data_IF_150488249263
#
_entry.id   IF_150488249263
#
_cell.length_a   1.000
_cell.length_b   1.000
_cell.length_c   1.000
_cell.angle_alpha   90.00
_cell.angle_beta   90.00
_cell.angle_gamma   90.00
#
_symmetry.space_group_name_H-M   'P 1'
#
loop_
_entity.id
_entity.type
_entity.pdbx_description
1 polymer ?
#
# COMPACT_ATOMS: atom_id res chain seq x y z
N UNK A 1 9.69 35.96 -6.82
CA UNK A 1 11.26 36.15 -5.95
C UNK A 1 10.51 35.34 -5.07
N UNK A 2 11.08 33.31 -5.29
CA UNK A 2 10.39 32.47 -4.24
C UNK A 2 10.98 32.92 -2.58
N UNK A 3 9.99 32.67 -1.40
CA UNK A 3 10.42 33.10 -0.57
C UNK A 3 11.45 31.91 0.07
N UNK A 4 12.64 32.54 0.60
CA UNK A 4 13.95 31.64 1.46
C UNK A 4 13.02 30.56 2.47
N UNK A 5 12.15 30.72 3.14
CA UNK A 5 11.36 29.89 3.53
C UNK A 5 10.82 28.64 2.95
N UNK A 6 10.11 28.84 1.53
CA UNK A 6 9.40 27.68 0.49
C UNK A 6 10.96 27.06 0.44
N UNK A 7 11.76 28.11 -0.09
CA UNK A 7 13.15 27.05 -0.99
C UNK A 7 13.63 26.16 0.33
N UNK A 8 13.99 26.39 1.55
CA UNK A 8 14.00 25.92 2.32
C UNK A 8 13.44 24.69 2.99
N UNK A 9 12.23 25.14 2.73
CA UNK A 9 11.15 23.88 3.45
C UNK A 9 11.47 22.72 2.14
N UNK A 10 11.37 22.88 0.68
CA UNK A 10 11.52 22.50 -0.13
C UNK A 10 12.90 21.26 -0.35
N UNK A 11 13.78 22.23 0.22
CA UNK A 11 15.36 21.23 0.29
C UNK A 11 15.11 20.14 1.11
N UNK A 12 14.84 20.50 2.89
CA UNK A 12 14.46 19.64 3.39
C UNK A 12 13.60 18.70 2.81
N UNK A 13 12.39 18.69 2.19
CA UNK A 13 11.91 17.63 1.83
C UNK A 13 12.46 16.86 0.86
N UNK A 14 13.33 17.33 -0.40
CA UNK A 14 13.94 16.37 -1.15
C UNK A 14 15.45 15.64 -0.40
N UNK A 15 15.93 16.05 0.79
CA UNK A 15 17.14 15.48 1.73
C UNK A 15 16.45 13.99 2.09
N UNK A 16 15.41 14.83 3.27
CA UNK A 16 14.52 13.68 3.89
C UNK A 16 13.85 12.45 2.99
N UNK A 17 13.84 12.90 1.68
CA UNK A 17 13.25 11.92 0.75
C UNK A 17 14.40 10.59 0.46
N UNK A 18 15.42 11.10 0.12
CA UNK A 18 16.09 10.22 -0.08
C UNK A 18 17.18 9.99 0.81
N UNK A 19 16.75 9.95 2.13
CA UNK A 19 17.50 9.52 3.27
C UNK A 19 16.42 8.48 3.58
N UNK A 20 15.06 8.97 3.48
CA UNK A 20 14.00 7.56 3.74
C UNK A 20 14.27 6.87 2.68
N UNK A 21 14.41 6.80 1.59
CA UNK A 21 14.56 6.14 0.26
C UNK A 21 15.93 4.78 0.72
N UNK A 22 16.73 5.85 1.24
CA UNK A 22 18.20 4.94 1.33
C UNK A 22 17.89 4.00 2.62
N UNK A 23 17.32 4.45 3.46
CA UNK A 23 17.14 3.99 4.37
C UNK A 23 16.07 2.60 4.65
N UNK A 24 14.97 2.87 3.51
CA UNK A 24 14.40 1.40 3.14
C UNK A 24 15.11 0.45 2.18
N UNK A 25 16.15 0.99 1.08
CA UNK A 25 17.02 0.01 0.76
C UNK A 25 17.79 -0.79 1.11
N UNK A 26 18.80 -0.15 2.36
CA UNK A 26 19.63 -0.49 3.32
C UNK A 26 18.57 -1.55 4.97
N UNK A 27 17.73 -1.21 5.05
CA UNK A 27 16.90 -2.27 5.93
C UNK A 27 16.31 -2.94 5.02
N UNK A 28 16.50 -3.16 3.78
CA UNK A 28 15.74 -4.33 2.86
C UNK A 28 16.89 -5.26 2.74
N UNK A 29 18.24 -4.52 2.43
CA UNK A 29 19.26 -5.61 2.41
C UNK A 29 19.45 -6.63 3.58
N UNK A 30 19.29 -5.59 4.55
CA UNK A 30 20.46 -5.83 6.22
C UNK A 30 19.11 -6.96 6.53
N UNK A 31 17.65 -7.19 6.34
CA UNK A 31 16.64 -8.03 6.32
C UNK A 31 17.28 -9.60 6.25
N UNK A 32 17.80 -9.48 4.63
CA UNK A 32 18.22 -10.76 4.22
C UNK A 32 19.59 -10.90 4.72
N UNK A 33 20.24 -9.52 4.88
CA UNK A 33 21.95 -9.86 5.29
C UNK A 33 22.22 -10.84 6.49
N UNK A 34 21.45 -10.21 7.22
CA UNK A 34 21.39 -10.31 8.99
C UNK A 34 21.51 -11.67 9.39
N UNK A 35 22.43 -11.91 9.95
CA UNK A 35 21.71 -13.61 10.86
C UNK A 35 21.08 -13.47 11.40
N UNK A 36 20.26 -15.20 11.64
CA UNK A 36 19.31 -15.20 12.58
C UNK A 36 19.26 -14.23 13.97
N UNK A 37 20.36 -14.09 14.60
CA UNK A 37 20.66 -14.15 16.16
C UNK A 37 20.22 -12.78 15.61
N UNK A 38 20.66 -11.85 15.37
CA UNK A 38 20.78 -10.38 15.24
C UNK A 38 19.65 -9.50 14.33
N UNK A 39 18.37 -10.47 13.73
CA UNK A 39 17.61 -10.32 12.87
C UNK A 39 16.49 -9.34 14.05
N UNK A 40 16.66 -9.21 15.52
CA UNK A 40 15.33 -9.53 16.28
C UNK A 40 15.84 -7.92 17.20
N UNK A 41 17.29 -7.42 16.75
CA UNK A 41 17.72 -6.15 16.63
C UNK A 41 17.32 -5.43 16.24
N UNK A 42 17.45 -5.74 14.48
CA UNK A 42 17.28 -5.45 13.64
C UNK A 42 15.40 -4.89 13.32
N UNK A 43 14.82 -5.33 13.92
CA UNK A 43 13.25 -5.61 14.07
C UNK A 43 13.17 -4.14 15.25
N UNK A 44 13.75 -4.05 16.48
CA UNK A 44 13.69 -3.21 17.52
C UNK A 44 14.07 -1.79 17.17
N UNK A 45 15.29 -1.63 16.32
CA UNK A 45 15.63 -0.59 15.33
C UNK A 45 14.73 0.17 14.75
N UNK A 46 14.42 -0.86 13.45
CA UNK A 46 13.17 -0.59 12.85
C UNK A 46 11.54 -0.04 13.46
N UNK A 47 11.39 -0.45 14.49
CA UNK A 47 10.46 0.12 15.43
C UNK A 47 10.62 1.16 15.95
N UNK A 48 11.59 1.43 16.69
CA UNK A 48 11.77 3.10 17.59
C UNK A 48 11.79 3.74 16.36
N UNK A 49 12.40 3.34 15.00
CA UNK A 49 12.45 4.08 13.57
C UNK A 49 11.02 4.76 13.34
N UNK A 50 9.48 3.83 13.30
CA UNK A 50 8.48 3.65 13.27
C UNK A 50 7.94 4.94 14.15
N UNK A 51 8.35 4.28 15.66
CA UNK A 51 7.47 5.48 16.22
C UNK A 51 7.88 6.86 16.46
N UNK A 52 9.23 7.05 16.12
CA UNK A 52 9.82 8.15 15.89
C UNK A 52 9.19 9.01 14.61
N UNK A 53 9.18 8.24 13.42
CA UNK A 53 8.10 8.89 12.29
C UNK A 53 6.56 8.43 12.46
N UNK A 54 6.08 7.95 13.03
CA UNK A 54 4.60 7.85 13.12
C UNK A 54 3.98 8.10 14.10
N UNK A 55 4.45 8.11 14.65
CA UNK A 55 4.15 8.49 16.61
C UNK A 55 3.82 7.04 17.23
N UNK A 56 3.53 7.26 18.69
CA UNK A 56 3.22 6.16 19.24
C UNK A 56 1.97 5.74 19.11
N UNK A 57 0.66 6.28 18.79
CA UNK A 57 -0.57 6.10 18.33
C UNK A 57 -0.86 5.15 17.16
N UNK A 58 0.19 4.86 16.09
CA UNK A 58 0.01 4.02 15.23
C UNK A 58 0.69 2.72 15.78
N UNK A 59 1.03 2.32 17.04
CA UNK A 59 1.87 1.17 16.95
C UNK A 59 0.52 -0.13 16.89
N UNK A 60 -0.23 0.28 17.52
CA UNK A 60 -1.56 -0.20 18.25
C UNK A 60 -1.86 -0.76 16.50
N UNK A 61 -2.38 0.03 15.88
CA UNK A 61 -3.01 -0.49 14.25
C UNK A 61 -1.99 -1.10 13.72
N UNK A 62 -0.56 -0.56 13.35
CA UNK A 62 0.19 -1.45 12.79
C UNK A 62 0.40 -2.82 13.06
N UNK A 63 0.41 -3.07 14.87
CA UNK A 63 0.19 -4.54 15.27
C UNK A 63 -0.95 -4.91 15.15
N UNK A 64 -1.93 -5.04 15.08
CA UNK A 64 -3.81 -5.23 14.91
C UNK A 64 -3.42 -5.91 12.79
N UNK A 65 -3.16 -4.94 12.32
CA UNK A 65 -2.98 -5.30 11.11
C UNK A 65 -1.94 -6.06 10.50
N UNK A 66 -0.88 -6.30 11.21
CA UNK A 66 0.11 -7.22 10.79
C UNK A 66 -0.27 -8.61 11.67
N UNK A 67 -1.07 -9.00 12.53
CA UNK A 67 -1.50 -9.95 12.69
C UNK A 67 -2.53 -11.06 12.51
N UNK A 68 -3.45 -9.71 11.51
CA UNK A 68 -4.36 -10.33 10.50
C UNK A 68 -3.47 -10.73 9.12
N UNK A 69 -2.58 -10.58 8.81
CA UNK A 69 -1.63 -10.96 7.80
C UNK A 69 -1.01 -12.44 8.28
N UNK A 70 0.11 -12.19 9.34
CA UNK A 70 0.38 -13.22 9.25
C UNK A 70 -0.43 -14.42 10.06
N UNK A 71 -1.18 -14.43 10.92
CA UNK A 71 -1.97 -15.61 11.34
C UNK A 71 -2.29 -16.67 10.11
N UNK A 72 -3.24 -16.38 9.53
CA UNK A 72 -3.24 -16.86 8.44
C UNK A 72 -1.96 -17.80 7.36
N UNK A 73 -1.19 -16.81 7.20
CA UNK A 73 0.21 -17.00 7.08
C UNK A 73 1.19 -18.03 7.40
N UNK A 74 1.23 -18.10 8.70
CA UNK A 74 1.23 -19.29 10.05
C UNK A 74 0.96 -20.51 10.13
N UNK A 75 -0.19 -20.59 9.66
CA UNK A 75 -0.93 -21.41 9.54
C UNK A 75 -0.88 -22.36 8.31
N UNK A 76 -0.30 -21.58 7.37
CA UNK A 76 -0.21 -22.10 5.64
C UNK A 76 1.10 -22.78 5.97
N UNK A 77 2.23 -21.61 6.40
CA UNK A 77 3.29 -21.72 6.28
C UNK A 77 3.34 -23.64 8.00
N UNK A 78 2.80 -23.71 8.62
CA UNK A 78 2.50 -25.04 9.45
C UNK A 78 2.39 -26.34 8.86
N UNK A 79 1.14 -26.05 7.98
CA UNK A 79 0.69 -27.28 7.50
C UNK A 79 1.58 -27.24 6.19
N UNK A 80 2.44 -26.52 5.42
CA UNK A 80 3.20 -26.76 4.50
C UNK A 80 4.75 -27.27 5.00
N UNK A 81 4.71 -27.37 6.06
CA UNK A 81 6.10 -28.28 6.60
C UNK A 81 5.72 -29.02 7.34
N UNK A 82 4.65 -29.82 7.33
CA UNK A 82 4.20 -31.08 8.25
C UNK A 82 4.01 -31.52 6.66
N UNK A 83 3.60 -31.72 5.48
CA UNK A 83 3.84 -32.01 4.53
C UNK A 83 5.15 -32.84 4.31
N UNK A 84 5.73 -31.67 4.12
CA UNK A 84 7.65 -31.88 4.23
C UNK A 84 8.10 -33.09 4.60
N UNK A 85 7.58 -32.63 6.12
CA UNK A 85 7.75 -33.98 7.09
C UNK A 85 9.08 -33.41 8.39
N UNK A 86 9.23 -32.13 7.63
CA UNK A 86 10.70 -31.29 8.29
C UNK A 86 9.76 -30.15 9.46
N UNK A 87 9.46 -30.22 10.46
CA UNK A 87 9.08 -28.47 11.31
C UNK A 87 10.68 -28.16 11.81
N UNK A 88 10.91 -26.56 11.33
CA UNK A 88 11.62 -25.80 11.92
C UNK A 88 10.82 -25.13 12.00
N UNK A 89 11.16 -24.44 13.03
CA UNK A 89 10.50 -23.16 13.71
C UNK A 89 11.22 -22.16 13.58
N UNK A 90 12.60 -22.79 13.94
CA UNK A 90 13.41 -21.66 13.85
C UNK A 90 13.43 -20.95 12.46
N UNK A 91 13.41 -21.74 11.49
CA UNK A 91 13.18 -20.99 9.94
C UNK A 91 12.06 -20.42 9.90
N UNK A 92 10.67 -20.55 10.35
CA UNK A 92 9.56 -20.29 10.66
C UNK A 92 9.38 -18.38 11.32
N UNK A 93 10.02 -18.65 12.87
CA UNK A 93 10.24 -17.42 12.93
C UNK A 93 11.42 -15.96 12.70
N UNK A 94 11.91 -17.02 11.84
CA UNK A 94 13.36 -16.19 11.13
C UNK A 94 12.62 -15.33 9.96
N UNK A 95 12.26 -16.16 9.42
CA UNK A 95 10.52 -15.44 8.39
C UNK A 95 10.27 -14.53 8.63
N UNK A 96 9.08 -14.63 9.75
CA UNK A 96 8.27 -13.59 10.11
C UNK A 96 9.03 -12.53 10.91
N UNK A 97 10.21 -13.07 11.36
CA UNK A 97 11.19 -11.36 11.66
C UNK A 97 11.47 -10.76 10.52
N UNK A 98 12.15 -11.55 9.44
CA UNK A 98 12.05 -10.45 7.80
C UNK A 98 10.98 -10.04 7.11
N UNK A 99 9.70 -10.45 7.75
CA UNK A 99 8.70 -10.23 6.81
C UNK A 99 8.04 -8.92 7.49
N UNK A 100 8.34 -8.68 9.11
CA UNK A 100 7.72 -7.83 9.91
C UNK A 100 8.64 -6.72 9.71
N UNK A 101 10.15 -6.74 9.73
CA UNK A 101 11.01 -5.68 9.50
C UNK A 101 10.78 -5.08 7.56
N UNK A 102 10.68 -6.00 6.70
CA UNK A 102 10.07 -5.36 5.64
C UNK A 102 8.77 -4.74 5.01
N UNK A 103 8.04 -5.18 6.56
CA UNK A 103 6.70 -4.31 6.50
C UNK A 103 6.44 -3.25 7.01
N UNK A 104 7.33 -2.78 8.52
CA UNK A 104 7.34 -1.78 9.09
C UNK A 104 8.46 -0.63 8.26
N UNK A 105 9.71 -1.16 7.62
CA UNK A 105 9.94 -0.74 6.55
C UNK A 105 9.42 -0.22 5.43
N UNK A 106 8.30 -0.46 5.02
CA UNK A 106 7.49 0.13 4.19
C UNK A 106 6.85 1.13 4.62
N UNK A 107 6.19 0.88 5.17
CA UNK A 107 5.43 1.68 6.53
C UNK A 107 5.84 3.16 6.31
N UNK A 108 7.24 2.72 7.26
CA UNK A 108 8.14 4.44 7.15
C UNK A 108 7.88 5.35 6.26
N UNK A 109 8.37 4.37 4.73
CA UNK A 109 8.19 5.31 3.92
C UNK A 109 6.94 5.65 3.08
N UNK A 110 5.84 4.85 3.49
CA UNK A 110 4.91 5.52 2.75
C UNK A 110 4.31 6.70 3.68
N UNK A 111 4.73 6.86 4.89
CA UNK A 111 4.21 7.97 5.62
C UNK A 111 5.34 9.06 5.71
N UNK A 112 6.63 8.49 5.08
CA UNK A 112 7.43 9.72 4.57
C UNK A 112 7.52 10.37 3.18
N UNK A 113 6.83 9.54 2.27
CA UNK A 113 6.75 10.03 1.12
C UNK A 113 5.48 10.63 0.32
N UNK A 114 5.49 11.44 0.25
CA UNK A 114 4.04 11.82 -0.76
C UNK A 114 4.23 11.02 -2.15
N UNK A 115 2.84 10.54 -2.23
CA UNK A 115 2.41 10.15 -3.99
C UNK A 115 3.68 11.37 -5.17
N UNK A 116 3.21 12.91 -4.68
CA UNK A 116 3.66 13.80 -5.68
C UNK A 116 5.58 13.27 -6.04
N UNK A 117 6.50 12.72 -4.50
CA UNK A 117 7.35 12.73 -4.62
C UNK A 117 8.18 11.22 -4.96
N UNK A 118 7.28 10.82 -4.83
CA UNK A 118 7.38 8.89 -5.31
C UNK A 118 7.50 9.54 -6.98
N UNK A 119 6.29 9.92 -7.95
CA UNK A 119 6.15 10.37 -9.24
C UNK A 119 7.50 10.75 -9.23
N UNK A 120 7.83 12.36 -8.88
CA UNK A 120 8.94 12.56 -9.13
C UNK A 120 10.27 11.91 -9.57
N UNK A 121 10.43 10.69 -8.36
CA UNK A 121 11.74 10.12 -8.17
C UNK A 121 11.39 8.92 -9.67
N UNK A 122 10.38 8.57 -10.24
CA UNK A 122 10.31 7.50 -11.27
C UNK A 122 10.34 8.35 -12.82
N UNK A 123 9.69 9.68 -12.60
CA UNK A 123 10.04 10.41 -13.43
C UNK A 123 11.66 10.44 -13.89
N UNK A 124 12.82 10.97 -12.87
CA UNK A 124 14.05 10.56 -13.25
C UNK A 124 14.69 9.40 -13.54
N UNK A 125 14.19 8.61 -13.46
CA UNK A 125 14.50 6.65 -13.41
C UNK A 125 13.99 6.64 -14.93
N UNK A 126 13.32 7.86 -15.97
CA UNK A 126 13.32 7.81 -17.29
C UNK A 126 12.41 6.50 -17.24
N UNK A 127 11.44 5.77 -16.24
CA UNK A 127 10.79 5.01 -16.81
C UNK A 127 9.38 5.30 -17.60
N UNK A 128 9.42 4.75 -18.73
CA UNK A 128 8.62 4.83 -19.86
C UNK A 128 7.21 4.70 -19.84
N UNK A 129 6.83 3.65 -18.44
CA UNK A 129 5.45 3.54 -18.22
C UNK A 129 4.60 4.68 -17.02
N UNK A 130 5.79 5.40 -16.72
CA UNK A 130 4.96 6.46 -15.85
C UNK A 130 3.86 6.91 -15.96
N UNK A 131 3.36 7.15 -16.99
CA UNK A 131 1.81 8.09 -17.68
C UNK A 131 1.19 6.64 -17.27
N UNK A 132 1.46 5.65 -17.72
CA UNK A 132 0.39 4.49 -17.45
C UNK A 132 -0.01 3.95 -15.87
N UNK A 133 1.48 4.11 -15.07
CA UNK A 133 1.37 3.87 -13.70
C UNK A 133 0.59 5.52 -12.65
N UNK A 134 0.78 6.45 -13.52
CA UNK A 134 -0.24 7.47 -12.78
C UNK A 134 -1.26 7.75 -13.29
N UNK A 135 -2.30 7.44 -14.41
CA UNK A 135 -3.62 7.13 -14.67
C UNK A 135 -3.77 5.33 -14.01
N UNK A 136 -3.31 4.70 -13.99
CA UNK A 136 -4.05 3.66 -13.06
C UNK A 136 -3.97 4.30 -11.47
N UNK A 137 -3.16 4.72 -10.94
CA UNK A 137 -3.24 5.11 -9.30
C UNK A 137 -4.72 6.20 -9.25
N UNK A 138 -4.80 7.18 -10.29
CA UNK A 138 -5.70 7.71 -10.66
C UNK A 138 -6.89 7.07 -11.03
N UNK A 139 -6.98 6.26 -11.61
CA UNK A 139 -8.54 5.60 -11.50
C UNK A 139 -8.65 4.56 -10.44
N UNK A 140 -7.70 4.27 -9.58
CA UNK A 140 -7.46 3.47 -8.66
C UNK A 140 -8.67 4.16 -7.12
N UNK A 141 -7.70 5.71 -7.40
CA UNK A 141 -8.44 6.72 -6.99
C UNK A 141 -9.73 6.70 -6.48
N UNK A 142 -10.59 7.43 -8.30
CA UNK A 142 -11.56 7.57 -8.59
C UNK A 142 -12.31 5.57 -8.08
N UNK A 143 -11.64 4.60 -8.61
CA UNK A 143 -12.82 3.81 -8.36
C UNK A 143 -13.23 3.31 -7.09
N UNK A 144 -12.18 3.99 -5.62
CA UNK A 144 -12.08 3.83 -4.65
C UNK A 144 -13.52 4.54 -4.54
N UNK A 145 -13.14 5.56 -4.71
CA UNK A 145 -14.37 6.79 -4.26
C UNK A 145 -16.27 6.53 -4.94
N UNK A 146 -16.02 5.92 -6.09
CA UNK A 146 -17.33 5.10 -6.42
C UNK A 146 -17.78 4.20 -5.88
N UNK A 147 -16.87 3.09 -5.08
CA UNK A 147 -17.58 2.27 -4.64
C UNK A 147 -17.28 2.89 -2.83
N UNK A 148 -17.23 3.31 -2.62
CA UNK A 148 -17.24 4.13 -1.13
C UNK A 148 -19.19 4.79 -1.48
N UNK A 149 -19.29 5.27 -2.40
CA UNK A 149 -20.71 6.07 -2.44
C UNK A 149 -21.73 4.60 -3.14
N UNK A 150 -21.15 3.86 -3.94
CA UNK A 150 -21.70 2.75 -3.74
C UNK A 150 -21.99 1.99 -2.56
N UNK A 151 -21.51 1.70 -1.98
CA UNK A 151 -21.87 0.94 -0.76
C UNK A 151 -22.19 1.92 0.31
N UNK A 152 -22.29 3.18 0.35
CA UNK A 152 -23.38 4.44 1.08
C UNK A 152 -24.64 4.17 0.61
N UNK A 153 -24.95 4.57 -0.88
CA UNK A 153 -26.07 4.40 -1.01
C UNK A 153 -26.77 2.53 -0.98
N UNK A 154 -26.22 1.55 -1.42
CA UNK A 154 -26.91 0.73 -0.71
C UNK A 154 -26.84 0.44 0.31
N UNK A 155 -26.53 1.05 1.33
CA UNK A 155 -26.46 1.10 2.73
C UNK A 155 -27.55 1.50 3.39
N UNK A 156 -27.98 2.79 2.57
CA UNK A 156 -29.14 3.63 2.58
C UNK A 156 -30.34 2.91 1.96
N UNK A 157 -30.06 2.83 1.12
CA UNK A 157 -31.52 1.79 0.34
C UNK A 157 -31.74 0.72 0.61
N UNK A 158 -30.72 -0.20 0.53
CA UNK A 158 -31.29 -1.57 0.90
C UNK A 158 -30.94 -2.07 1.91
N UNK A 159 -31.64 -0.99 3.04
CA UNK A 159 -31.61 -0.89 4.65
C UNK A 159 -31.52 -2.36 5.52
N UNK A 160 -30.89 -2.04 6.05
CA UNK A 160 -30.85 -4.15 7.38
C UNK A 160 -31.24 -4.96 6.59
N UNK A 161 -30.85 -5.20 4.69
CA UNK A 161 -30.89 -6.50 4.20
C UNK A 161 -29.48 -7.45 4.92
N UNK A 162 -27.94 -7.00 4.94
CA UNK A 162 -27.01 -7.04 5.43
C UNK A 162 -27.36 -8.30 6.64
N UNK A 163 -28.48 -8.10 7.61
CA UNK A 163 -28.42 -8.96 9.00
C UNK A 163 -28.85 -10.31 8.68
N UNK A 164 -29.78 -10.33 7.79
CA UNK A 164 -29.88 -11.66 6.85
C UNK A 164 -29.60 -12.82 5.76
N UNK A 165 -28.31 -13.83 6.66
CA UNK A 165 -27.42 -14.97 6.05
C UNK A 165 -26.52 -14.83 5.28
N UNK A 166 -25.91 -15.82 4.95
CA UNK A 166 -24.20 -15.27 4.35
C UNK A 166 -24.84 -15.51 2.89
N UNK A 167 -25.99 -15.78 2.07
CA UNK A 167 -26.28 -15.83 0.26
C UNK A 167 -26.65 -14.32 0.38
N UNK A 168 -27.31 -13.81 1.07
CA UNK A 168 -27.92 -12.29 0.86
C UNK A 168 -26.90 -11.18 0.74
N UNK A 169 -25.35 -11.53 1.71
CA UNK A 169 -24.60 -10.68 1.86
C UNK A 169 -23.44 -10.76 0.24
N UNK A 170 -23.71 -12.45 0.10
CA UNK A 170 -23.11 -12.66 -1.63
C UNK A 170 -23.81 -11.73 -2.30
N UNK A 171 -25.01 -11.91 -3.08
CA UNK A 171 -25.70 -11.71 -3.47
C UNK A 171 -25.74 -9.95 -3.63
N UNK A 172 -25.67 -9.25 -2.61
CA UNK A 172 -26.10 -7.74 -2.39
C UNK A 172 -23.99 -7.31 -3.07
N UNK A 173 -23.68 -7.91 -2.71
CA UNK A 173 -21.81 -8.07 -3.47
C UNK A 173 -21.47 -8.05 -4.38
N UNK A 174 -22.42 -9.11 -5.13
CA UNK A 174 -22.59 -9.27 -6.22
C UNK A 174 -23.35 -7.70 -7.32
N UNK A 175 -24.21 -7.34 -6.46
CA UNK A 175 -25.37 -6.28 -7.64
C UNK A 175 -24.23 -5.00 -7.69
N UNK A 176 -23.38 -5.04 -6.15
CA UNK A 176 -22.72 -3.77 -5.94
C UNK A 176 -20.95 -3.51 -6.88
N UNK A 177 -20.91 -4.95 -7.15
CA UNK A 177 -19.92 -5.14 -8.51
C UNK A 177 -20.36 -4.81 -9.63
N UNK A 178 -21.66 -5.89 -10.09
CA UNK A 178 -22.04 -5.31 -11.56
C UNK A 178 -22.19 -3.45 -11.43
N UNK A 179 -22.77 -2.96 -10.51
CA UNK A 179 -23.18 -1.56 -10.29
C UNK A 179 -21.92 -0.56 -10.54
N UNK A 180 -20.85 -0.92 -10.05
CA UNK A 180 -19.38 -0.38 -10.08
C UNK A 180 -18.98 -0.91 -11.05
N UNK A 181 -18.68 -1.92 -12.03
CA UNK A 181 -18.48 -2.02 -13.48
C UNK A 181 -18.93 -1.08 -14.20
N UNK A 182 -19.90 -1.05 -14.28
CA UNK A 182 -21.02 -0.42 -15.30
C UNK A 182 -20.68 1.21 -15.02
N UNK A 183 -20.55 2.04 -13.52
CA UNK A 183 -20.63 3.01 -13.43
C UNK A 183 -18.71 3.35 -13.87
N UNK A 184 -18.04 2.61 -13.46
CA UNK A 184 -16.46 2.03 -13.83
C UNK A 184 -16.39 2.61 -15.81
N UNK A 185 -16.83 1.89 -16.40
CA UNK A 185 -16.85 1.96 -18.13
C UNK A 185 -17.21 2.86 -18.50
N UNK A 186 -18.15 3.62 -17.88
CA UNK A 186 -18.96 4.86 -18.68
C UNK A 186 -17.88 5.99 -17.97
N UNK A 187 -17.28 5.88 -17.18
CA UNK A 187 -16.30 6.76 -16.66
C UNK A 187 -14.88 7.04 -17.25
N UNK A 188 -14.78 5.54 -17.52
CA UNK A 188 -13.44 4.97 -18.03
C UNK A 188 -13.60 5.77 -19.64
N UNK A 189 -14.73 5.67 -20.31
CA UNK A 189 -14.97 6.13 -21.50
C UNK A 189 -14.90 7.43 -21.52
N UNK A 190 -15.52 8.31 -20.38
CA UNK A 190 -15.73 9.70 -20.56
C UNK A 190 -13.66 10.36 -20.47
N UNK A 191 -13.70 9.68 -19.68
CA UNK A 191 -12.09 10.14 -19.07
C UNK A 191 -11.24 9.82 -20.68
N UNK A 192 -11.52 8.50 -21.19
CA UNK A 192 -10.64 8.35 -22.63
C UNK A 192 -11.08 9.39 -23.51
N UNK A 193 -12.58 9.62 -23.92
CA UNK A 193 -12.61 10.77 -25.18
C UNK A 193 -11.98 12.44 -24.35
N UNK A 194 -11.99 12.55 -23.39
CA UNK A 194 -11.41 14.04 -22.40
C UNK A 194 -10.31 13.75 -22.99
N UNK A 195 -9.35 12.68 -23.55
CA UNK A 195 -8.07 12.36 -23.41
C UNK A 195 -7.52 12.85 -24.53
N UNK A 196 -8.43 12.19 -25.39
CA UNK A 196 -8.67 11.86 -27.13
C UNK A 196 -8.18 13.48 -27.48
N UNK A 197 -9.44 14.84 -27.04
CA UNK A 197 -9.79 15.56 -27.47
C UNK A 197 -8.79 16.63 -27.12
N UNK A 198 -8.19 16.24 -25.87
CA UNK A 198 -7.12 17.33 -25.53
C UNK A 198 -5.94 17.29 -25.84
N UNK A 199 -5.59 15.98 -26.17
CA UNK A 199 -3.90 15.54 -26.75
C UNK A 199 -4.37 15.48 -28.21
N UNK A 200 -5.39 15.20 -29.04
CA UNK A 200 -5.57 15.15 -30.29
C UNK A 200 -4.38 15.72 -31.30
N UNK A 201 -4.14 17.12 -30.67
CA UNK A 201 -3.17 17.80 -31.17
C UNK A 201 -2.08 17.48 -31.21
N UNK A 202 -1.15 16.54 -30.56
CA UNK A 202 0.18 16.22 -30.26
C UNK A 202 0.13 14.71 -30.95
N UNK A 203 -0.83 14.12 -31.51
CA UNK A 203 -0.31 12.53 -31.99
C UNK A 203 -0.37 13.10 -33.84
N UNK A 204 -0.49 13.85 -33.85
CA UNK A 204 -0.73 14.88 -35.75
C UNK A 204 0.50 15.19 -36.08
#
# INVERSE_FOLDING_TARGET
MISLSRFLKERRRRITFKVSLALLLTTSLLAFLTPANLLPLLAIGVTIVFIYVAGFEQLVPLTKYFLLFIIPLSIASILLQVIVGAIDFALIVTNFTKIYILYTASLIAMKSFSSIELVSFFRKLKFKPLIAVLLALKLTYYSASIFTDLVSVYKVNVGYLGKKGFLCRVMLLVMQIKAFVQLFTVKALEVGEAMYTRYKKFVG
#
